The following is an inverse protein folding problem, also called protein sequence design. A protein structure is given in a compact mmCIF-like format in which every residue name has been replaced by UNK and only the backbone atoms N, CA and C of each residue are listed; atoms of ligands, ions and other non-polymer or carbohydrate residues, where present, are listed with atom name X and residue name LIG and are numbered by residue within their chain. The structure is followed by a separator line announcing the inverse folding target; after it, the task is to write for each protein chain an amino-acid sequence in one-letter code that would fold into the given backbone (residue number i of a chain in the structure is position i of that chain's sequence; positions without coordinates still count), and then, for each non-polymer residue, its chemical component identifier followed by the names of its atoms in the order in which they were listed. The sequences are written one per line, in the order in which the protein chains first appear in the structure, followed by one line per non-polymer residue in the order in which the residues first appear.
data_IF_505387274955
#
_entry.id   IF_505387274955
#
_cell.length_a   1.000
_cell.length_b   1.000
_cell.length_c   1.000
_cell.angle_alpha   90.00
_cell.angle_beta   90.00
_cell.angle_gamma   90.00
#
_symmetry.space_group_name_H-M   'P 1'
#
loop_
_entity.id
_entity.type
_entity.pdbx_description
1 polymer ?
#
# COMPACT_ATOMS: atom_id res chain seq x y z
N UNK A 1 -21.05 3.02 17.00
CA UNK A 1 -21.27 4.85 17.20
C UNK A 1 -20.47 4.66 18.76
N UNK A 2 -19.32 5.01 18.45
CA UNK A 2 -18.16 4.86 19.71
C UNK A 2 -18.73 5.92 20.60
N UNK A 3 -19.74 5.34 21.74
CA UNK A 3 -20.21 6.61 22.54
C UNK A 3 -19.76 6.17 23.95
N UNK A 4 -19.39 4.46 23.92
CA UNK A 4 -19.09 3.46 25.52
C UNK A 4 -17.66 3.45 25.91
N UNK A 5 -17.01 3.75 25.44
CA UNK A 5 -15.22 4.14 25.15
C UNK A 5 -14.97 5.22 25.85
N UNK A 6 -14.45 5.53 27.94
CA UNK A 6 -14.54 6.34 27.54
C UNK A 6 -13.24 7.12 27.16
N UNK A 7 -13.36 8.44 27.80
CA UNK A 7 -12.78 10.12 26.60
C UNK A 7 -11.20 9.01 26.22
N UNK A 8 -11.05 8.76 24.99
CA UNK A 8 -10.06 8.42 24.20
C UNK A 8 -8.85 9.78 24.36
N UNK A 9 -7.63 9.09 25.58
CA UNK A 9 -6.92 10.50 25.23
C UNK A 9 -5.83 10.50 23.98
N UNK A 10 -6.14 10.86 23.06
CA UNK A 10 -5.57 10.95 21.77
C UNK A 10 -4.26 10.69 21.62
N UNK A 11 -3.11 11.41 22.86
CA UNK A 11 -2.11 11.42 23.28
C UNK A 11 -1.43 10.10 23.59
N UNK A 12 -2.13 9.23 24.56
CA UNK A 12 -1.83 7.95 24.72
C UNK A 12 -1.93 6.73 23.42
N UNK A 13 -2.33 7.19 22.50
CA UNK A 13 -2.44 6.83 21.35
C UNK A 13 -1.51 6.91 20.24
N UNK A 14 -0.82 8.26 20.53
CA UNK A 14 0.06 8.73 19.63
C UNK A 14 -0.60 8.99 18.55
N UNK A 15 -1.54 9.60 18.49
CA UNK A 15 -2.74 10.50 17.51
C UNK A 15 -1.74 12.09 17.70
N UNK A 16 -2.15 12.55 16.59
CA UNK A 16 -1.77 14.18 16.50
C UNK A 16 -2.55 15.32 17.01
N UNK A 17 -3.58 14.63 17.25
CA UNK A 17 -5.18 15.37 17.87
C UNK A 17 -6.35 14.55 18.24
N UNK A 18 -7.36 15.47 18.87
CA UNK A 18 -8.40 14.73 19.44
C UNK A 18 -9.20 14.32 17.43
N UNK A 19 -9.20 15.62 16.94
CA UNK A 19 -9.91 15.98 15.74
C UNK A 19 -9.36 14.74 14.38
N UNK A 20 -7.89 14.24 14.53
CA UNK A 20 -7.77 13.62 13.35
C UNK A 20 -8.31 12.37 13.95
N UNK A 21 -8.52 11.84 14.94
CA UNK A 21 -9.16 10.14 15.48
C UNK A 21 -11.03 11.06 15.14
N UNK A 22 -11.39 12.16 15.31
CA UNK A 22 -12.81 12.38 15.06
C UNK A 22 -13.16 12.25 13.69
N UNK A 23 -12.21 12.24 12.80
CA UNK A 23 -12.65 12.33 11.31
C UNK A 23 -12.39 10.50 11.16
N UNK A 24 -12.30 9.87 11.75
CA UNK A 24 -12.40 8.23 11.41
C UNK A 24 -13.67 7.97 11.63
N UNK A 25 -14.65 7.11 10.86
CA UNK A 25 -15.47 5.98 11.22
C UNK A 25 -15.36 4.89 11.85
N UNK A 26 -15.56 4.53 12.90
CA UNK A 26 -14.89 3.31 13.22
C UNK A 26 -16.05 2.41 13.41
N UNK A 27 -16.50 1.10 12.80
CA UNK A 27 -17.83 0.17 13.08
C UNK A 27 -17.29 -1.28 13.00
N UNK A 28 -17.50 -1.93 14.46
CA UNK A 28 -17.85 -3.49 14.72
C UNK A 28 -18.67 -3.98 14.06
N UNK A 29 -18.23 -4.83 12.70
CA UNK A 29 -19.31 -5.91 12.47
C UNK A 29 -19.05 -7.30 12.74
N UNK A 30 -20.03 -7.39 13.54
CA UNK A 30 -20.16 -9.23 13.18
C UNK A 30 -20.49 -10.15 12.61
N UNK A 31 -19.67 -11.25 12.07
CA UNK A 31 -19.59 -12.44 11.24
C UNK A 31 -21.23 -12.79 11.04
N UNK A 32 -22.43 -12.86 12.22
CA UNK A 32 -23.59 -13.10 12.20
C UNK A 32 -23.95 -12.21 11.52
N UNK A 33 -24.35 -10.71 11.47
CA UNK A 33 -24.58 -10.06 10.24
C UNK A 33 -24.85 -10.18 8.90
N UNK A 34 -23.47 -10.56 8.72
CA UNK A 34 -23.29 -10.84 7.13
C UNK A 34 -22.24 -11.70 7.25
N UNK A 35 -22.54 -13.29 7.07
CA UNK A 35 -21.12 -14.19 6.95
C UNK A 35 -20.38 -14.14 5.86
N UNK A 36 -21.15 -14.28 4.50
CA UNK A 36 -20.74 -14.40 3.16
C UNK A 36 -19.76 -13.08 2.84
N UNK A 37 -19.86 -11.86 3.31
CA UNK A 37 -19.10 -10.42 3.36
C UNK A 37 -18.12 -10.73 4.26
N UNK A 38 -18.08 -11.23 5.40
CA UNK A 38 -17.22 -11.14 6.02
C UNK A 38 -15.79 -12.61 5.72
N UNK A 39 -16.70 -13.72 5.38
CA UNK A 39 -15.23 -14.76 4.72
C UNK A 39 -14.93 -14.82 3.67
N UNK A 40 -15.61 -13.36 2.90
CA UNK A 40 -14.54 -13.41 1.92
C UNK A 40 -13.86 -13.01 2.19
N UNK A 41 -13.17 -11.92 3.19
CA UNK A 41 -12.17 -11.74 3.31
C UNK A 41 -10.85 -12.47 4.18
N UNK A 42 -11.53 -13.91 3.79
CA UNK A 42 -10.49 -15.09 4.13
C UNK A 42 -10.42 -15.67 2.80
N UNK A 43 -11.00 -15.69 1.60
CA UNK A 43 -10.98 -16.56 0.79
C UNK A 43 -10.15 -16.04 -0.81
N UNK A 44 -9.82 -16.86 -1.06
CA UNK A 44 -9.19 -16.43 -2.67
C UNK A 44 -7.65 -15.83 -2.67
N UNK A 45 -7.60 -14.98 -3.29
CA UNK A 45 -6.60 -13.88 -3.18
C UNK A 45 -6.16 -13.62 -2.06
N UNK A 46 -7.24 -13.22 -1.04
CA UNK A 46 -6.61 -12.34 0.31
C UNK A 46 -6.81 -13.58 1.26
N UNK A 47 -6.82 -14.89 1.34
CA UNK A 47 -6.32 -16.19 1.79
C UNK A 47 -4.93 -15.93 1.42
N UNK A 48 -4.25 -16.23 0.15
CA UNK A 48 -2.87 -15.95 -0.17
C UNK A 48 -2.14 -15.09 0.75
N UNK A 49 -2.71 -13.95 0.37
CA UNK A 49 -1.76 -12.72 1.14
C UNK A 49 -2.10 -13.08 2.70
N UNK A 50 -2.91 -13.08 3.51
CA UNK A 50 -2.96 -13.18 4.60
C UNK A 50 -2.25 -14.53 5.65
N UNK A 51 -1.92 -15.71 4.89
CA UNK A 51 -0.80 -17.00 4.52
C UNK A 51 0.32 -16.24 5.21
N UNK A 52 0.36 -15.05 3.82
CA UNK A 52 2.08 -15.06 3.88
C UNK A 52 2.41 -14.07 4.74
N UNK A 53 1.25 -13.35 4.99
CA UNK A 53 1.56 -11.68 5.70
C UNK A 53 2.12 -12.20 7.21
N UNK A 54 0.53 -12.91 7.76
CA UNK A 54 0.51 -13.92 9.08
C UNK A 54 1.35 -14.92 9.67
N UNK A 55 1.48 -15.68 8.83
CA UNK A 55 2.41 -16.92 8.96
C UNK A 55 1.33 -17.65 10.37
N UNK A 56 2.23 -17.75 11.40
CA UNK A 56 1.24 -18.44 12.63
C UNK A 56 -0.20 -17.28 12.91
N UNK A 57 -0.03 -15.93 13.04
CA UNK A 57 -1.33 -15.75 13.14
C UNK A 57 -2.64 -15.85 12.57
N UNK A 58 -2.37 -16.64 11.29
CA UNK A 58 -3.16 -16.93 11.17
C UNK A 58 -4.62 -17.10 11.32
N UNK A 59 -4.59 -18.30 12.01
CA UNK A 59 -5.30 -19.08 13.22
C UNK A 59 -6.04 -18.25 13.83
N UNK A 60 -5.17 -17.27 14.37
CA UNK A 60 -6.22 -15.98 14.98
C UNK A 60 -7.16 -15.45 14.15
N UNK A 61 -6.80 -15.05 12.77
CA UNK A 61 -7.52 -14.74 11.39
C UNK A 61 -9.25 -15.03 11.60
N UNK A 62 -8.80 -16.69 11.75
CA UNK A 62 -9.34 -17.38 11.17
C UNK A 62 -10.55 -17.65 12.24
N UNK A 63 -10.34 -17.81 13.50
CA UNK A 63 -10.60 -17.68 14.38
C UNK A 63 -12.01 -16.53 15.24
N UNK A 64 -11.47 -15.27 14.32
CA UNK A 64 -12.06 -14.32 14.89
C UNK A 64 -13.68 -13.94 14.31
N UNK A 65 -14.58 -13.52 14.87
CA UNK A 65 -16.23 -13.47 14.69
C UNK A 65 -16.39 -11.78 14.62
N UNK A 66 -15.67 -11.01 14.74
CA UNK A 66 -16.03 -9.48 15.09
C UNK A 66 -14.71 -9.03 13.59
N UNK A 67 -15.34 -7.95 12.90
CA UNK A 67 -14.31 -7.26 12.11
C UNK A 67 -14.80 -5.45 12.54
N UNK A 68 -13.43 -5.02 12.81
CA UNK A 68 -13.60 -3.80 13.49
C UNK A 68 -13.21 -2.78 12.24
N UNK A 69 -13.88 -2.14 11.14
CA UNK A 69 -13.73 -1.56 10.02
C UNK A 69 -13.12 0.24 10.81
N UNK A 70 -12.00 0.68 9.85
CA UNK A 70 -11.51 1.97 10.42
C UNK A 70 -11.59 2.24 8.95
N UNK A 71 -12.56 3.48 9.19
CA UNK A 71 -12.78 4.13 7.03
C UNK A 71 -12.45 5.31 7.93
N UNK A 72 -11.50 6.50 6.88
CA UNK A 72 -11.67 7.80 6.80
C UNK A 72 -11.34 8.32 5.57
N UNK A 73 -12.05 9.53 5.51
CA UNK A 73 -12.56 10.26 4.22
C UNK A 73 -12.47 11.64 4.09
N UNK A 74 -10.89 11.77 4.13
CA UNK A 74 -10.16 13.62 4.45
C UNK A 74 -10.91 14.04 2.56
N UNK A 75 -11.05 15.12 3.58
CA UNK A 75 -11.68 16.10 2.05
C UNK A 75 -10.28 17.26 2.09
N UNK A 76 -9.64 16.91 0.98
CA UNK A 76 -8.40 17.56 0.17
C UNK A 76 -7.25 17.66 1.46
N UNK A 77 -6.54 16.31 2.08
CA UNK A 77 -5.54 16.48 3.35
C UNK A 77 -4.87 17.32 3.02
N UNK A 78 -4.15 18.35 3.80
CA UNK A 78 -2.86 18.94 3.75
C UNK A 78 -1.50 18.28 4.36
N UNK A 79 -1.84 17.30 5.06
CA UNK A 79 -1.07 16.34 5.82
C UNK A 79 -1.11 14.71 6.04
N UNK A 80 -0.10 14.24 6.58
CA UNK A 80 -0.86 12.66 7.18
C UNK A 80 -1.82 12.45 8.55
N UNK A 81 -2.25 13.52 8.67
CA UNK A 81 -2.36 13.88 10.44
C UNK A 81 -4.09 12.95 10.41
N UNK A 82 -4.77 12.79 9.10
CA UNK A 82 -5.89 11.58 9.23
C UNK A 82 -5.41 10.40 9.30
N UNK A 83 -4.09 10.04 8.45
CA UNK A 83 -3.69 8.95 8.52
C UNK A 83 -2.88 8.37 9.55
N UNK A 84 -2.46 8.69 10.23
CA UNK A 84 -1.75 8.88 11.82
C UNK A 84 -2.76 8.77 12.83
N UNK A 85 -4.00 9.43 12.53
CA UNK A 85 -5.25 9.35 13.77
C UNK A 85 -5.55 8.08 13.48
N UNK A 86 -5.96 7.34 12.00
CA UNK A 86 -6.59 5.55 11.81
C UNK A 86 -5.70 4.68 12.19
N UNK A 87 -3.85 5.08 12.23
CA UNK A 87 -3.36 3.90 13.30
C UNK A 87 -3.40 4.27 14.65
N UNK A 88 -3.15 5.51 15.33
CA UNK A 88 -3.65 5.65 16.63
C UNK A 88 -4.59 5.16 16.63
N UNK A 89 -6.03 4.72 16.41
CA UNK A 89 -7.18 3.65 16.32
C UNK A 89 -6.75 2.06 16.75
N UNK A 90 -6.12 2.04 15.68
CA UNK A 90 -5.54 0.70 15.05
C UNK A 90 -4.74 0.38 15.84
N UNK A 91 -3.87 1.34 17.00
CA UNK A 91 -2.92 0.48 17.99
C UNK A 91 -3.72 0.63 19.32
N UNK A 92 -5.17 1.35 19.93
CA UNK A 92 -6.28 1.10 20.74
C UNK A 92 -6.88 -0.14 20.56
N UNK A 93 -7.01 -0.68 19.34
CA UNK A 93 -7.83 -1.89 19.13
C UNK A 93 -6.71 -3.22 19.18
N UNK A 94 -5.49 -3.00 19.06
CA UNK A 94 -4.52 -4.10 19.28
C UNK A 94 -4.52 -4.14 20.69
N UNK A 95 -3.90 -3.09 21.74
CA UNK A 95 -4.41 -2.92 22.75
C UNK A 95 -5.51 -3.48 23.58
N UNK A 96 -6.52 -4.17 22.66
CA UNK A 96 -7.71 -4.84 23.34
C UNK A 96 -7.89 -6.00 22.63
N UNK A 97 -6.80 -6.21 22.29
CA UNK A 97 -6.80 -7.89 21.70
C UNK A 97 -7.23 -7.90 20.74
N UNK A 98 -7.51 -7.18 19.35
CA UNK A 98 -7.20 -7.29 18.08
C UNK A 98 -6.07 -8.08 17.25
N UNK A 99 -5.70 -9.05 17.00
CA UNK A 99 -4.76 -9.84 16.20
C UNK A 99 -3.93 -9.65 15.14
N UNK A 100 -5.23 -8.96 14.18
CA UNK A 100 -4.21 -8.73 12.75
C UNK A 100 -5.18 -7.08 12.23
N UNK A 101 -4.25 -6.99 11.12
CA UNK A 101 -5.14 -5.51 10.60
C UNK A 101 -4.51 -5.47 9.17
N UNK A 102 -6.07 -5.63 8.44
CA UNK A 102 -6.12 -5.57 7.10
C UNK A 102 -5.84 -3.99 6.44
N UNK A 103 -5.09 -3.85 5.63
CA UNK A 103 -4.54 -2.63 4.84
C UNK A 103 -5.22 -2.39 3.94
N UNK A 104 -6.61 -2.14 3.29
CA UNK A 104 -7.55 -2.51 2.04
C UNK A 104 -6.75 -1.17 1.32
N UNK A 105 -6.00 -0.69 1.33
CA UNK A 105 -5.35 0.05 0.11
C UNK A 105 -4.02 -0.68 -0.01
N UNK A 106 -3.39 -0.51 0.94
CA UNK A 106 -2.11 -1.75 0.41
C UNK A 106 -1.84 -3.00 0.07
N UNK A 107 -3.33 -3.93 0.09
CA UNK A 107 -3.64 -5.18 0.40
C UNK A 107 -2.88 -6.01 0.57
N UNK A 108 -2.65 -5.55 2.86
CA UNK A 108 -1.70 -6.17 3.56
C UNK A 108 -2.25 -6.86 4.37
N UNK A 109 -1.78 -7.77 5.15
CA UNK A 109 -1.99 -8.29 6.34
C UNK A 109 -0.91 -7.69 7.49
N UNK A 110 -1.34 -7.57 8.66
CA UNK A 110 -0.15 -6.98 9.56
C UNK A 110 -0.60 -7.72 11.19
N UNK A 111 0.31 -8.30 11.20
CA UNK A 111 0.07 -9.17 12.76
C UNK A 111 -0.22 -7.66 14.03
N UNK A 112 -0.83 -7.62 14.86
CA UNK A 112 -1.15 -6.77 16.00
C UNK A 112 0.29 -6.11 16.48
N UNK A 113 1.50 -7.19 16.54
CA UNK A 113 2.57 -6.71 17.35
C UNK A 113 3.44 -5.90 16.23
N UNK A 114 2.90 -6.01 15.30
CA UNK A 114 3.79 -5.09 14.08
C UNK A 114 2.79 -3.13 13.24
N UNK A 115 1.71 -3.46 14.41
CA UNK A 115 1.38 -1.84 14.16
C UNK A 115 2.37 -1.11 15.30
N UNK A 116 2.86 0.14 14.41
CA UNK A 116 3.74 0.79 15.30
C UNK A 116 3.39 1.55 16.38
N UNK A 117 4.54 1.46 17.29
CA UNK A 117 4.06 1.93 18.78
C UNK A 117 3.64 3.40 18.70
N UNK A 118 2.87 3.95 20.16
CA UNK A 118 2.51 5.33 20.10
C UNK A 118 3.80 5.33 20.67
N UNK A 119 4.35 7.15 19.74
CA UNK A 119 5.61 7.87 19.50
C UNK A 119 6.69 7.54 19.03
N UNK A 120 6.40 6.39 18.32
CA UNK A 120 7.20 6.32 17.08
C UNK A 120 6.64 7.00 15.83
N UNK A 121 7.69 7.48 14.98
CA UNK A 121 7.92 8.52 13.78
C UNK A 121 7.05 8.01 12.43
N UNK A 122 6.08 8.27 11.80
CA UNK A 122 5.07 7.60 11.22
C UNK A 122 6.00 7.30 9.74
N UNK A 123 5.94 5.69 9.44
CA UNK A 123 7.24 5.26 8.26
C UNK A 123 6.03 4.77 7.14
N UNK A 124 6.23 6.08 6.15
CA UNK A 124 5.57 5.76 4.86
C UNK A 124 5.69 5.03 3.93
N UNK A 125 6.70 4.42 3.90
CA UNK A 125 7.54 2.86 3.28
C UNK A 125 6.41 2.01 4.01
N UNK A 126 5.85 1.75 4.89
CA UNK A 126 5.30 0.53 5.19
C UNK A 126 3.60 0.70 5.02
N UNK A 127 3.32 1.62 4.50
CA UNK A 127 1.95 1.70 4.18
C UNK A 127 1.78 1.54 2.53
N UNK A 128 2.90 1.34 2.27
CA UNK A 128 2.86 1.15 0.20
C UNK A 128 3.58 -0.37 0.27
N UNK A 129 2.74 -1.48 -0.37
CA UNK A 129 3.20 -2.47 -1.15
C UNK A 129 3.64 -2.26 -2.53
N UNK A 130 4.89 -2.55 -2.70
CA UNK A 130 5.52 -3.30 -3.99
C UNK A 130 5.09 -4.63 -4.46
N UNK A 131 4.25 -4.77 -5.15
CA UNK A 131 3.74 -6.21 -5.87
C UNK A 131 4.09 -6.52 -6.70
N UNK A 132 4.67 -8.15 -7.24
CA UNK A 132 4.85 -8.44 -8.38
C UNK A 132 4.41 -9.82 -8.68
N UNK A 133 3.21 -9.21 -9.75
CA UNK A 133 2.51 -10.00 -10.74
C UNK A 133 2.87 -10.26 -11.96
N UNK A 134 3.18 -11.85 -11.94
CA UNK A 134 4.30 -12.37 -12.82
C UNK A 134 2.23 -13.14 -13.94
N UNK A 135 3.04 -13.12 -14.80
CA UNK A 135 1.79 -13.32 -16.24
C UNK A 135 2.45 -14.81 -16.88
N UNK A 136 1.87 -15.96 -16.10
CA UNK A 136 2.25 -16.94 -17.66
C UNK A 136 1.85 -16.68 -18.85
N UNK A 137 0.97 -16.33 -19.17
CA UNK A 137 0.20 -16.20 -20.43
C UNK A 137 0.97 -15.34 -21.92
N UNK A 138 1.78 -14.52 -21.27
CA UNK A 138 2.46 -13.77 -22.05
C UNK A 138 3.37 -14.31 -22.78
N UNK A 139 3.96 -14.40 -23.79
CA UNK A 139 4.88 -15.05 -24.81
C UNK A 139 6.30 -13.82 -24.45
N UNK A 140 6.11 -12.76 -24.57
CA UNK A 140 7.19 -11.31 -23.87
C UNK A 140 7.93 -12.08 -22.79
N UNK A 141 6.97 -12.42 -21.67
CA UNK A 141 7.83 -12.54 -20.55
C UNK A 141 7.44 -11.08 -19.54
N UNK A 142 6.61 -10.60 -19.92
CA UNK A 142 6.74 -9.24 -19.66
C UNK A 142 5.45 -8.97 -18.14
N UNK A 143 6.37 -8.76 -16.78
CA UNK A 143 5.21 -9.19 -15.22
C UNK A 143 5.16 -7.41 -15.18
N UNK A 144 4.62 -7.58 -14.67
CA UNK A 144 3.89 -6.22 -13.89
C UNK A 144 4.27 -5.93 -12.09
N UNK A 145 5.55 -5.46 -12.38
CA UNK A 145 5.58 -4.72 -11.01
C UNK A 145 4.92 -3.64 -10.89
N UNK A 146 4.05 -3.16 -9.56
CA UNK A 146 3.36 -2.15 -9.04
C UNK A 146 3.36 -1.71 -7.75
N UNK A 147 2.64 -0.30 -7.58
CA UNK A 147 2.75 -0.47 -6.03
C UNK A 147 0.66 -0.70 -5.65
N UNK A 148 0.49 -0.84 -4.43
CA UNK A 148 -0.69 -0.22 -3.47
C UNK A 148 -0.65 0.70 -2.80
N UNK A 149 -1.55 1.25 -2.42
CA UNK A 149 -1.76 2.11 -1.16
C UNK A 149 -1.12 3.73 -1.73
N UNK A 150 -0.37 3.86 -2.83
CA UNK A 150 -0.63 5.41 -2.96
C UNK A 150 -1.88 5.83 -2.78
N UNK A 151 -2.99 5.83 -3.24
CA UNK A 151 -4.11 6.46 -3.00
C UNK A 151 -4.48 7.03 -1.84
N UNK A 152 -3.64 6.28 -0.14
CA UNK A 152 -3.79 6.64 1.02
C UNK A 152 -2.90 8.18 1.45
N UNK A 153 -2.56 8.68 0.10
CA UNK A 153 -1.53 9.96 0.08
C UNK A 153 -1.68 10.70 -1.08
N UNK A 154 -2.83 10.63 -1.78
CA UNK A 154 -3.33 11.79 -2.79
C UNK A 154 -2.43 11.10 -4.23
N UNK A 155 -1.68 10.23 -4.19
CA UNK A 155 -1.02 9.78 -5.17
C UNK A 155 -1.09 8.75 -6.27
N UNK A 156 -0.76 8.62 -7.44
CA UNK A 156 -0.78 7.47 -8.32
C UNK A 156 0.33 6.20 -8.01
N UNK A 157 -0.50 5.23 -7.98
CA UNK A 157 0.16 3.82 -7.99
C UNK A 157 0.78 4.09 -9.06
N UNK A 158 2.31 3.66 -9.02
CA UNK A 158 3.59 3.07 -10.47
C UNK A 158 3.13 1.89 -10.35
N UNK A 159 3.30 1.61 -12.09
CA UNK A 159 3.29 0.24 -12.65
C UNK A 159 4.78 0.56 -13.46
N UNK A 160 5.36 -0.40 -13.68
CA UNK A 160 6.60 -1.28 -14.67
C UNK A 160 6.24 -2.58 -15.55
N UNK A 161 6.71 -2.58 -16.26
CA UNK A 161 6.09 -3.81 -17.00
C UNK A 161 8.08 -4.13 -17.19
N UNK A 162 8.59 -5.32 -16.65
CA UNK A 162 10.11 -5.55 -16.64
C UNK A 162 9.77 -7.47 -16.60
N UNK A 163 10.99 -7.85 -16.83
CA UNK A 163 11.40 -9.82 -16.83
C UNK A 163 11.82 -9.62 -15.31
N UNK A 164 11.64 -10.89 -15.03
CA UNK A 164 11.69 -11.63 -13.57
C UNK A 164 13.39 -11.13 -13.10
N UNK A 165 14.58 -11.00 -14.31
CA UNK A 165 15.80 -10.89 -13.89
C UNK A 165 16.02 -9.27 -13.85
N UNK A 166 15.05 -8.50 -14.07
CA UNK A 166 15.08 -6.82 -14.17
C UNK A 166 14.66 -6.59 -12.55
N UNK A 167 13.64 -6.79 -12.00
CA UNK A 167 12.87 -7.27 -10.52
C UNK A 167 13.64 -6.47 -9.85
N UNK A 168 14.95 -6.67 -9.02
CA UNK A 168 15.47 -6.50 -8.43
C UNK A 168 16.00 -4.76 -8.48
N UNK A 169 16.24 -4.14 -9.58
CA UNK A 169 16.39 -2.85 -10.04
C UNK A 169 14.99 -1.84 -10.51
N UNK A 170 14.46 -2.42 -10.86
CA UNK A 170 13.02 -2.00 -11.33
C UNK A 170 11.86 -2.07 -9.97
N UNK A 171 11.92 -2.77 -8.88
CA UNK A 171 11.88 -3.14 -7.52
C UNK A 171 12.40 -1.81 -6.61
N UNK A 172 13.64 -1.68 -6.84
CA UNK A 172 14.09 -0.53 -5.76
C UNK A 172 14.06 0.77 -6.23
N UNK A 173 13.72 1.35 -7.97
CA UNK A 173 13.36 2.33 -8.34
C UNK A 173 11.90 2.72 -8.41
N UNK A 174 10.99 1.61 -8.44
CA UNK A 174 9.61 1.90 -7.75
C UNK A 174 9.45 1.95 -6.39
N UNK A 175 10.26 1.54 -5.26
CA UNK A 175 10.44 1.87 -3.88
C UNK A 175 10.87 3.17 -4.25
N UNK A 176 11.50 3.55 -4.12
CA UNK A 176 12.61 5.17 -3.85
C UNK A 176 11.13 6.28 -4.46
N UNK A 177 10.36 5.64 -6.14
CA UNK A 177 9.96 6.87 -6.24
C UNK A 177 8.80 7.14 -5.21
N UNK A 178 8.19 5.98 -5.16
CA UNK A 178 7.14 5.87 -4.44
C UNK A 178 6.80 6.54 -3.24
N UNK A 179 8.30 6.37 -2.28
CA UNK A 179 8.14 7.33 -1.06
C UNK A 179 8.40 8.76 -1.27
N UNK A 180 8.99 9.10 -2.28
CA UNK A 180 9.30 10.31 -2.71
C UNK A 180 8.00 11.04 -3.12
N UNK A 181 7.14 10.28 -3.55
CA UNK A 181 5.90 10.91 -4.31
C UNK A 181 4.85 10.93 -2.91
N UNK A 182 4.90 9.57 -2.34
CA UNK A 182 4.03 9.53 -0.96
C UNK A 182 4.51 10.79 0.15
N UNK A 183 5.75 11.24 0.05
CA UNK A 183 6.18 12.56 0.61
C UNK A 183 5.36 13.83 0.11
N UNK A 184 4.67 14.02 -0.96
CA UNK A 184 4.75 15.29 -1.34
C UNK A 184 5.27 15.65 -2.88
N UNK A 185 5.88 14.42 -3.52
CA UNK A 185 6.96 14.89 -4.67
C UNK A 185 6.06 15.06 -5.76
N UNK A 186 5.96 15.90 -6.42
CA UNK A 186 4.91 16.22 -7.56
C UNK A 186 4.98 15.22 -9.05
N UNK A 187 4.85 14.28 -9.52
CA UNK A 187 5.04 13.94 -11.15
C UNK A 187 4.58 14.66 -11.92
N UNK A 188 5.50 15.60 -12.67
CA UNK A 188 5.19 16.26 -13.82
C UNK A 188 4.64 15.67 -14.64
N UNK A 189 3.96 15.91 -15.53
CA UNK A 189 2.41 16.25 -16.40
C UNK A 189 3.31 16.79 -17.76
N UNK A 190 3.19 16.09 -19.18
CA UNK A 190 2.82 14.81 -19.25
C UNK A 190 4.38 13.40 -19.04
N UNK A 191 5.36 13.73 -18.67
CA UNK A 191 6.42 13.20 -18.65
C UNK A 191 6.83 13.92 -16.84
N UNK A 192 7.59 12.81 -16.58
CA UNK A 192 8.60 12.98 -15.24
C UNK A 192 9.57 11.79 -15.04
N UNK A 193 11.05 12.84 -15.33
CA UNK A 193 11.92 11.74 -15.67
C UNK A 193 12.57 11.32 -13.86
N UNK A 194 12.93 10.38 -14.00
CA UNK A 194 13.51 9.66 -13.05
C UNK A 194 15.11 9.15 -13.15
N UNK A 195 15.94 9.40 -12.44
CA UNK A 195 17.78 8.83 -12.39
C UNK A 195 17.47 7.84 -11.46
N UNK A 196 17.81 6.49 -11.79
CA UNK A 196 17.65 5.08 -11.63
C UNK A 196 19.09 4.51 -11.45
N UNK A 197 19.95 5.07 -11.98
CA UNK A 197 21.29 5.14 -12.26
C UNK A 197 22.23 5.90 -12.35
N UNK A 198 23.36 6.39 -12.33
CA UNK A 198 23.91 7.12 -13.17
C UNK A 198 24.14 7.37 -15.03
N UNK A 199 23.57 8.34 -15.06
CA UNK A 199 23.42 8.65 -16.75
C UNK A 199 22.30 7.60 -16.94
N UNK A 200 21.10 6.54 -16.44
CA UNK A 200 19.99 6.29 -16.88
C UNK A 200 18.83 6.91 -16.13
N UNK A 201 17.96 6.96 -16.97
CA UNK A 201 16.78 7.59 -16.52
C UNK A 201 15.75 6.92 -16.95
N UNK A 202 14.67 6.90 -16.29
CA UNK A 202 13.52 5.82 -16.50
C UNK A 202 12.35 7.17 -16.80
N UNK A 203 10.99 7.55 -17.37
CA UNK A 203 10.06 8.38 -17.60
C UNK A 203 8.69 7.86 -16.63
N UNK A 204 8.44 8.64 -15.52
CA UNK A 204 7.07 8.27 -15.35
C UNK A 204 6.04 8.83 -16.77
N UNK A 205 5.12 8.28 -16.96
CA UNK A 205 3.89 8.66 -18.16
C UNK A 205 2.87 8.16 -17.68
N UNK A 206 1.68 8.52 -18.16
CA UNK A 206 0.25 8.35 -18.27
C UNK A 206 -0.05 7.03 -18.59
N UNK A 207 -1.50 6.35 -17.79
CA UNK A 207 -0.98 5.06 -18.06
C UNK A 207 -2.43 5.21 -19.16
N UNK A 208 -2.07 5.28 -20.77
CA UNK A 208 -2.08 5.35 -21.75
C UNK A 208 -3.29 3.98 -22.13
N UNK A 209 -2.58 2.91 -21.42
CA UNK A 209 -2.93 1.38 -21.84
C UNK A 209 -4.39 0.64 -20.74
N UNK A 210 -4.65 1.60 -19.79
CA UNK A 210 -5.01 1.17 -18.45
C UNK A 210 -4.81 0.05 -18.14
N UNK A 211 -3.22 -0.35 -17.89
CA UNK A 211 -2.74 -0.96 -17.26
C UNK A 211 -3.38 -1.01 -15.22
N UNK A 212 -3.68 -0.28 -14.92
CA UNK A 212 -4.17 0.34 -13.71
C UNK A 212 -5.97 -0.84 -13.29
N UNK A 213 -6.54 -0.40 -14.38
CA UNK A 213 -7.22 -1.36 -14.44
C UNK A 213 -7.24 -2.92 -14.47
N UNK A 214 -6.39 -3.01 -15.51
CA UNK A 214 -5.87 -4.71 -15.43
C UNK A 214 -5.65 -5.15 -14.37
N UNK A 215 -4.56 -4.39 -13.63
CA UNK A 215 -4.23 -4.90 -12.47
C UNK A 215 -5.20 -4.38 -11.05
N UNK A 216 -6.63 -4.07 -11.40
CA UNK A 216 -7.30 -3.41 -10.47
C UNK A 216 -7.08 -3.05 -9.45
N UNK A 217 -6.33 -1.68 -9.65
CA UNK A 217 -6.11 -0.60 -8.89
C UNK A 217 -7.73 0.48 -8.68
N UNK A 218 -7.24 0.58 -7.39
CA UNK A 218 -8.32 1.40 -6.99
C UNK A 218 -7.77 2.95 -7.00
N UNK A 219 -7.08 3.18 -7.47
CA UNK A 219 -6.44 4.60 -7.70
C UNK A 219 -5.83 4.92 -8.93
N UNK A 220 -5.80 6.46 -9.82
CA UNK A 220 -5.15 6.74 -10.98
C UNK A 220 -3.72 5.90 -10.57
N UNK A 221 -3.30 5.86 -12.25
CA UNK A 221 -1.72 5.40 -11.99
C UNK A 221 -0.74 5.81 -13.47
N UNK A 222 0.43 5.40 -12.96
CA UNK A 222 1.72 6.13 -14.15
C UNK A 222 2.46 4.94 -14.23
N UNK A 223 2.80 4.59 -15.44
CA UNK A 223 3.35 4.07 -15.78
C UNK A 223 5.15 4.44 -15.83
N UNK A 224 6.13 3.56 -15.91
CA UNK A 224 7.50 3.86 -15.73
C UNK A 224 7.92 3.58 -17.21
N UNK A 225 8.71 3.64 -18.13
CA UNK A 225 9.08 2.98 -19.69
C UNK A 225 10.62 4.17 -19.54
N UNK A 226 11.65 3.59 -20.38
CA UNK A 226 12.71 3.91 -20.27
C UNK A 226 12.44 5.45 -21.36
N UNK A 227 13.58 6.18 -21.67
CA UNK A 227 13.62 7.64 -22.08
C UNK A 227 13.64 7.77 -23.56
N UNK A 228 13.13 6.10 -24.49
CA UNK A 228 12.26 5.92 -25.46
C UNK A 228 10.98 5.49 -25.53
N UNK A 229 10.50 5.24 -24.43
CA UNK A 229 9.26 4.95 -23.81
C UNK A 229 8.91 3.40 -24.49
N UNK A 230 9.85 2.94 -24.10
CA UNK A 230 9.36 1.70 -24.09
C UNK A 230 9.62 0.58 -22.79
N UNK A 231 8.82 0.01 -22.18
CA UNK A 231 8.87 -1.29 -21.32
C UNK A 231 9.95 -1.43 -20.71
N UNK A 232 10.10 -1.63 -19.46
CA UNK A 232 11.62 -1.83 -18.64
C UNK A 232 12.03 -3.51 -18.72
N UNK A 233 12.18 -3.52 -19.92
CA UNK A 233 12.11 -5.68 -19.89
C UNK A 233 13.83 -5.56 -21.02
N UNK A 234 14.85 -6.36 -19.67
CA UNK A 234 15.94 -6.35 -20.11
C UNK A 234 16.63 -4.84 -19.55
N UNK A 235 15.97 -4.57 -19.03
CA UNK A 235 16.81 -3.05 -18.37
C UNK A 235 17.93 -3.91 -17.83
N UNK A 236 18.47 -4.42 -16.94
CA UNK A 236 19.30 -4.67 -15.95
C UNK A 236 20.95 -5.19 -17.34
N UNK A 237 20.20 -5.78 -18.58
CA UNK A 237 21.25 -6.24 -19.53
C UNK A 237 22.27 -5.10 -20.15
N UNK A 238 21.19 -3.70 -20.06
CA UNK A 238 21.10 -2.73 -20.98
C UNK A 238 22.50 -1.52 -20.04
N UNK A 239 22.27 -1.52 -19.07
CA UNK A 239 22.97 -0.89 -17.85
C UNK A 239 24.44 -1.04 -18.42
N UNK A 240 25.23 0.08 -17.89
CA UNK A 240 26.65 0.54 -18.17
C UNK A 240 27.32 -0.45 -17.36
N UNK A 241 28.36 -1.12 -17.92
CA UNK A 241 28.96 -2.15 -16.68
C UNK A 241 29.75 -1.17 -15.87
N UNK A 242 30.05 -1.03 -14.64
CA UNK A 242 30.59 0.07 -14.02
C UNK A 242 31.83 -0.32 -13.84
N UNK A 243 32.74 0.83 -14.56
CA UNK A 243 34.06 0.44 -14.58
C UNK A 243 34.65 0.44 -13.28
N UNK A 244 35.35 -0.59 -13.60
CA UNK A 244 36.01 -1.29 -12.07
C UNK A 244 37.15 -0.92 -12.19
#
# INVERSE_FOLDING_TARGET
MLREAGAIDPAQLGAPSAESIAQCDVRTIARAADPAWFDAWRSGSMRAIAEKDLGAGLAALDAADHVTLIQVAPTAPKDLTYLQGAWAIARHLAARGASSFFDAHAISFRPADKVQAAGESFEIRREISVVYETSKERPDQAHALHTRGMRKFGAPDLIALCTDADVPLVAHAVTELADMVARGTDLATPKHAVEVAPGVRWVAVEDQHRLGELLQLNNEARVLVDETGHDLMGVMSRLPRASS
#
